data_IF_403308938797
#
_entry.id   IF_403308938797
#
_cell.length_a   1.000
_cell.length_b   1.000
_cell.length_c   1.000
_cell.angle_alpha   90.00
_cell.angle_beta   90.00
_cell.angle_gamma   90.00
#
_symmetry.space_group_name_H-M   'P 1'
#
loop_
_entity.id
_entity.type
_entity.pdbx_description
1 polymer ?
#
# COMPACT_ATOMS: atom_id res chain seq x y z
N UNK A 1 -15.53 -17.42 1.61
CA UNK A 1 -14.18 -17.85 0.80
C UNK A 1 -13.18 -18.45 1.49
N UNK A 2 -12.49 -17.46 2.37
CA UNK A 2 -11.54 -18.64 3.17
C UNK A 2 -11.97 -19.51 4.47
N UNK A 3 -13.15 -19.11 4.78
CA UNK A 3 -13.75 -19.96 6.10
C UNK A 3 -14.04 -21.32 4.81
N UNK A 4 -15.01 -21.16 4.00
CA UNK A 4 -15.66 -22.27 3.32
C UNK A 4 -14.31 -22.86 2.34
N UNK A 5 -12.92 -22.46 2.20
CA UNK A 5 -12.55 -23.11 1.38
C UNK A 5 -10.84 -23.77 2.53
N UNK A 6 -11.14 -23.49 3.48
CA UNK A 6 -9.74 -23.44 4.35
C UNK A 6 -8.98 -24.91 4.13
N UNK A 7 -9.37 -25.81 3.88
CA UNK A 7 -8.51 -26.83 3.72
C UNK A 7 -7.79 -27.18 2.61
N UNK A 8 -8.72 -26.93 1.40
CA UNK A 8 -8.47 -26.42 -0.20
C UNK A 8 -7.55 -25.68 -0.70
N UNK A 9 -8.07 -24.28 0.26
CA UNK A 9 -6.39 -23.22 0.29
C UNK A 9 -5.03 -23.56 0.75
N UNK A 10 -5.36 -24.36 2.05
CA UNK A 10 -3.91 -24.66 2.35
C UNK A 10 -3.68 -25.85 1.91
N UNK A 11 -4.10 -26.73 1.17
CA UNK A 11 -3.45 -27.68 0.41
C UNK A 11 -3.02 -27.05 -1.04
N UNK A 12 -3.53 -26.73 -1.45
CA UNK A 12 -3.30 -25.14 -2.67
C UNK A 12 -1.99 -24.38 -1.84
N UNK A 13 -1.80 -23.84 -1.29
CA UNK A 13 -0.57 -23.44 -1.04
C UNK A 13 0.35 -24.62 -0.63
N UNK A 14 0.10 -25.97 -0.07
CA UNK A 14 1.56 -26.45 -0.06
C UNK A 14 1.65 -27.17 -0.99
N UNK A 15 0.93 -27.77 -1.96
CA UNK A 15 1.12 -27.96 -3.45
C UNK A 15 2.11 -26.42 -4.29
N UNK A 16 1.85 -25.84 -4.17
CA UNK A 16 2.07 -24.60 -4.80
C UNK A 16 3.90 -24.08 -4.33
N UNK A 17 3.32 -24.43 -2.97
CA UNK A 17 5.47 -24.79 -2.36
C UNK A 17 6.16 -25.61 -2.39
N UNK A 18 5.70 -26.45 -2.74
CA UNK A 18 6.29 -27.66 -3.34
C UNK A 18 6.96 -27.55 -5.17
N UNK A 19 6.48 -26.38 -5.77
CA UNK A 19 6.86 -26.26 -7.19
C UNK A 19 8.45 -25.70 -6.96
N UNK A 20 9.46 -26.02 -7.36
CA UNK A 20 10.77 -25.44 -7.15
C UNK A 20 10.81 -23.91 -8.10
N UNK A 21 11.48 -23.07 -8.19
CA UNK A 21 11.83 -22.08 -8.31
C UNK A 21 12.60 -21.64 -10.09
N UNK A 22 11.63 -21.21 -10.66
CA UNK A 22 11.11 -21.59 -12.08
C UNK A 22 10.74 -20.24 -13.21
N UNK A 23 11.56 -19.88 -13.99
CA UNK A 23 11.48 -18.55 -14.71
C UNK A 23 9.95 -19.05 -16.07
N UNK A 24 9.65 -20.31 -15.92
CA UNK A 24 9.03 -20.65 -17.02
C UNK A 24 7.39 -20.22 -15.99
N UNK A 25 6.14 -20.88 -17.00
CA UNK A 25 5.10 -20.68 -16.97
C UNK A 25 4.07 -20.91 -15.29
N UNK A 26 4.78 -22.33 -15.72
CA UNK A 26 4.52 -23.55 -14.30
C UNK A 26 5.04 -22.32 -13.23
N UNK A 27 5.82 -22.40 -13.04
CA UNK A 27 6.53 -21.86 -11.43
C UNK A 27 6.27 -20.49 -11.21
N UNK A 28 5.90 -19.93 -12.31
CA UNK A 28 5.54 -17.91 -11.95
C UNK A 28 3.99 -18.55 -11.61
N UNK A 29 3.26 -19.26 -12.32
CA UNK A 29 1.95 -19.72 -11.49
C UNK A 29 2.12 -20.16 -10.38
N UNK A 30 2.87 -21.13 -9.94
CA UNK A 30 2.84 -21.60 -8.53
C UNK A 30 2.96 -20.60 -7.80
N UNK A 31 3.93 -19.50 -7.90
CA UNK A 31 4.18 -18.64 -6.96
C UNK A 31 3.30 -17.45 -6.76
N UNK A 32 2.12 -17.68 -8.06
CA UNK A 32 0.89 -16.69 -7.98
C UNK A 32 0.21 -17.04 -7.16
N UNK A 33 -0.39 -18.49 -7.40
CA UNK A 33 -1.14 -19.20 -6.54
C UNK A 33 -0.96 -19.16 -5.15
N UNK A 34 -0.02 -19.50 -4.74
CA UNK A 34 0.91 -19.45 -3.45
C UNK A 34 0.53 -18.37 -2.55
N UNK A 35 1.39 -17.41 -2.85
CA UNK A 35 0.70 -15.66 -2.23
C UNK A 35 -0.82 -15.72 -2.53
N UNK A 36 -1.67 -16.19 -3.46
CA UNK A 36 -3.15 -15.84 -3.33
C UNK A 36 -3.76 -16.89 -1.99
N UNK A 37 -3.22 -18.02 -2.19
CA UNK A 37 -4.13 -18.79 -1.48
C UNK A 37 -3.89 -18.10 0.11
N UNK A 38 -2.52 -17.75 0.36
CA UNK A 38 -1.97 -17.04 1.68
C UNK A 38 -3.09 -15.69 1.82
N UNK A 39 -3.48 -14.99 1.35
CA UNK A 39 -3.99 -13.72 1.18
C UNK A 39 -5.95 -14.04 1.53
N UNK A 40 -6.27 -15.47 1.31
CA UNK A 40 -7.88 -15.67 1.30
C UNK A 40 -7.22 -16.69 3.00
N UNK A 41 -6.44 -17.47 3.29
CA UNK A 41 -5.79 -18.06 4.28
C UNK A 41 -5.69 -16.84 5.24
N UNK A 42 -5.62 -15.86 5.26
CA UNK A 42 -5.26 -14.50 6.27
C UNK A 42 -6.76 -13.87 6.09
N UNK A 43 -7.73 -13.81 5.60
CA UNK A 43 -9.05 -13.07 5.96
C UNK A 43 -9.74 -14.29 6.58
N UNK A 44 -9.64 -15.67 6.71
CA UNK A 44 -10.17 -16.78 7.52
C UNK A 44 -9.65 -17.32 8.78
N UNK A 45 -7.91 -17.27 8.99
CA UNK A 45 -7.53 -17.72 9.73
C UNK A 45 -6.30 -17.15 9.81
N UNK A 46 -6.01 -15.62 10.57
CA UNK A 46 -4.79 -14.68 10.52
C UNK A 46 -3.82 -15.32 11.21
N UNK A 47 -3.65 -15.73 12.29
CA UNK A 47 -2.40 -16.58 13.28
C UNK A 47 -2.20 -17.80 12.11
N UNK A 48 -3.15 -18.43 11.52
CA UNK A 48 -2.09 -19.44 10.55
C UNK A 48 -1.58 -18.62 9.52
N UNK A 49 -2.27 -17.95 9.07
CA UNK A 49 -2.10 -17.38 7.65
C UNK A 49 0.08 -16.62 8.21
N UNK A 50 -0.14 -15.66 9.12
CA UNK A 50 1.17 -15.39 9.91
C UNK A 50 2.19 -16.53 10.30
N UNK A 51 1.99 -17.63 10.36
CA UNK A 51 2.46 -18.67 10.11
C UNK A 51 3.39 -19.01 9.19
N UNK A 52 2.25 -19.22 8.11
CA UNK A 52 2.55 -19.82 7.25
C UNK A 52 3.52 -18.81 6.03
N UNK A 53 2.75 -17.37 6.07
CA UNK A 53 3.68 -16.21 4.98
C UNK A 53 5.16 -16.52 6.09
N UNK A 54 5.50 -16.42 7.24
CA UNK A 54 6.76 -15.90 8.23
C UNK A 54 7.55 -17.23 7.74
N UNK A 55 6.93 -18.39 7.16
CA UNK A 55 7.84 -19.51 6.63
C UNK A 55 8.05 -19.51 5.40
N UNK A 56 7.20 -18.87 4.35
CA UNK A 56 7.36 -18.51 2.73
C UNK A 56 8.43 -17.38 3.22
N UNK A 57 8.45 -16.54 3.67
CA UNK A 57 9.33 -15.46 3.75
C UNK A 57 10.83 -15.55 4.03
N UNK A 58 11.03 -16.66 4.97
CA UNK A 58 12.26 -17.10 6.02
C UNK A 58 12.88 -18.04 4.62
N UNK A 59 12.03 -18.80 3.92
CA UNK A 59 12.63 -20.08 3.06
C UNK A 59 12.69 -18.99 1.32
N UNK A 60 12.41 -18.06 1.55
CA UNK A 60 12.34 -17.45 0.16
C UNK A 60 13.80 -17.24 -0.51
N UNK A 61 14.45 -17.98 -1.29
CA UNK A 61 15.64 -17.94 -2.07
C UNK A 61 15.59 -16.61 -3.19
N UNK A 62 14.20 -15.85 -3.44
CA UNK A 62 14.04 -15.09 -4.32
C UNK A 62 12.83 -13.78 -4.15
N UNK A 63 12.98 -12.30 -4.68
CA UNK A 63 12.44 -11.63 -4.65
C UNK A 63 10.38 -11.77 -4.64
N UNK A 64 10.17 -12.73 -5.63
CA UNK A 64 9.20 -12.67 -6.14
C UNK A 64 8.13 -13.41 -4.25
N UNK A 65 8.96 -14.67 -3.96
CA UNK A 65 8.31 -15.23 -2.96
C UNK A 65 8.32 -14.45 -1.79
N UNK A 66 9.63 -13.79 -1.31
CA UNK A 66 9.80 -13.06 -0.25
C UNK A 66 8.92 -11.30 -0.35
N UNK A 67 8.44 -11.11 -1.27
CA UNK A 67 7.83 -10.08 -1.37
C UNK A 67 6.36 -10.35 -1.24
N UNK A 68 5.96 -11.55 -2.25
CA UNK A 68 4.33 -11.64 -1.43
C UNK A 68 4.26 -12.28 -0.29
N UNK A 69 4.90 -12.86 0.37
CA UNK A 69 4.56 -13.49 2.09
C UNK A 69 4.74 -11.97 2.76
N UNK A 70 5.76 -11.17 2.27
CA UNK A 70 5.48 -9.71 3.39
C UNK A 70 4.22 -8.77 2.38
N UNK A 71 3.97 -9.15 1.64
CA UNK A 71 2.38 -8.11 1.38
C UNK A 71 1.39 -8.93 1.92
N UNK A 72 1.54 -10.30 2.81
CA UNK A 72 0.79 -10.53 3.80
C UNK A 72 0.85 -10.37 5.10
N UNK A 73 1.80 -10.52 5.75
CA UNK A 73 2.18 -9.89 6.68
C UNK A 73 2.05 -9.00 6.95
N UNK A 74 1.88 -7.84 5.83
CA UNK A 74 1.63 -6.50 6.44
C UNK A 74 0.51 -6.40 6.35
N UNK A 75 -0.59 -6.86 6.18
CA UNK A 75 -1.76 -6.43 6.26
C UNK A 75 -2.10 -7.43 7.81
N UNK A 76 -1.31 -7.87 8.37
CA UNK A 76 -1.55 -9.02 10.13
C UNK A 76 -0.87 -8.20 10.87
N UNK A 77 -1.64 -8.31 12.17
CA UNK A 77 -0.95 -7.84 13.41
C UNK A 77 0.16 -9.23 13.85
N UNK A 78 1.01 -8.37 14.68
CA UNK A 78 1.84 -9.43 15.15
C UNK A 78 3.15 -9.16 15.38
N UNK A 79 3.96 -10.35 15.56
CA UNK A 79 5.77 -10.17 15.66
C UNK A 79 5.82 -10.87 14.49
N UNK A 80 5.46 -11.50 13.94
CA UNK A 80 5.54 -11.92 12.09
C UNK A 80 6.02 -11.00 11.86
N UNK A 81 5.08 -9.75 11.47
CA UNK A 81 4.96 -8.60 10.64
C UNK A 81 5.72 -7.88 10.69
N UNK A 82 6.01 -7.51 11.63
CA UNK A 82 7.59 -6.80 12.56
C UNK A 82 8.57 -6.99 12.15
N UNK A 83 8.78 -8.02 12.65
CA UNK A 83 9.95 -8.90 12.27
C UNK A 83 10.40 -9.19 10.72
N UNK A 84 9.54 -9.25 10.00
CA UNK A 84 9.49 -9.74 8.37
C UNK A 84 9.82 -8.08 7.91
N UNK A 85 9.04 -7.17 8.76
CA UNK A 85 9.49 -5.40 8.11
C UNK A 85 11.10 -5.11 8.49
N UNK A 86 10.93 -5.36 9.44
CA UNK A 86 12.25 -5.22 10.06
C UNK A 86 13.90 -5.67 9.15
N UNK A 87 13.27 -7.00 9.16
CA UNK A 87 14.45 -8.02 8.50
C UNK A 87 14.57 -7.41 6.73
N UNK A 88 13.33 -7.29 6.01
CA UNK A 88 13.23 -6.43 4.50
C UNK A 88 13.78 -5.34 4.45
N UNK A 89 13.82 -4.09 5.41
CA UNK A 89 14.15 -2.85 5.18
C UNK A 89 16.06 -3.10 5.31
N UNK A 90 16.27 -3.85 6.37
CA UNK A 90 18.30 -4.49 6.87
C UNK A 90 18.50 -5.11 5.45
N UNK A 91 17.95 -6.01 5.26
CA UNK A 91 18.59 -6.90 4.15
C UNK A 91 18.63 -5.89 2.49
N UNK A 92 17.53 -5.39 2.39
CA UNK A 92 17.85 -4.62 1.00
C UNK A 92 18.18 -2.47 1.37
N UNK A 93 19.07 -2.21 2.83
CA UNK A 93 19.19 -1.19 2.90
C UNK A 93 20.37 -0.88 1.74
N UNK A 94 20.18 0.87 1.70
CA UNK A 94 21.25 1.15 0.10
C UNK A 94 20.70 0.93 -1.24
N UNK A 95 19.24 -0.34 -1.46
CA UNK A 95 18.67 -0.08 -2.66
C UNK A 95 17.17 -0.03 -2.49
N UNK A 96 17.35 2.23 -3.20
CA UNK A 96 16.31 2.93 -2.98
C UNK A 96 15.12 2.12 -3.34
N UNK A 97 15.31 1.00 -4.83
CA UNK A 97 14.08 0.49 -5.31
C UNK A 97 13.46 -0.41 -4.93
N UNK A 98 14.49 -1.27 -3.99
CA UNK A 98 14.01 -2.03 -3.03
C UNK A 98 12.92 -1.54 -2.05
N UNK A 99 13.70 -0.84 -1.48
CA UNK A 99 13.35 0.21 -0.05
C UNK A 99 11.25 0.55 -0.50
N UNK A 100 11.77 1.27 -1.52
CA UNK A 100 10.34 2.14 -2.13
C UNK A 100 9.01 0.41 -2.44
N UNK A 101 9.48 -0.61 -2.62
CA UNK A 101 8.58 -1.58 -2.57
C UNK A 101 8.49 -2.13 -1.34
N UNK A 102 9.77 -2.06 -0.33
CA UNK A 102 8.99 -1.67 1.17
C UNK A 102 8.69 -0.79 1.41
N UNK A 103 8.06 0.23 1.33
CA UNK A 103 7.07 1.43 1.72
C UNK A 103 5.74 1.37 0.90
N UNK A 104 5.80 0.97 -0.41
CA UNK A 104 4.61 0.47 -0.99
C UNK A 104 3.53 -0.62 -0.19
N UNK A 105 4.76 -1.69 0.05
CA UNK A 105 3.70 -2.90 1.15
C UNK A 105 2.99 -2.36 2.19
N UNK A 106 3.34 -1.69 2.92
CA UNK A 106 2.75 -1.28 4.06
C UNK A 106 1.70 -0.22 3.73
N UNK A 107 1.81 0.50 2.90
CA UNK A 107 0.80 1.45 2.34
C UNK A 107 -0.32 0.85 1.83
N UNK A 108 -0.26 -0.03 0.93
CA UNK A 108 -0.89 -1.00 0.55
C UNK A 108 -1.46 -1.82 1.05
N UNK A 109 -1.28 -2.08 2.64
CA UNK A 109 -1.38 -3.19 3.50
C UNK A 109 -2.95 -3.53 3.46
N UNK A 110 -3.90 -4.43 3.56
CA UNK A 110 -5.21 -4.70 4.44
C UNK A 110 -4.75 -4.59 5.76
N UNK A 111 -3.90 -4.05 6.54
CA UNK A 111 -4.20 -3.66 8.31
C UNK A 111 -5.10 -2.73 8.32
N UNK A 112 -5.41 -2.63 9.90
CA UNK A 112 -6.63 -1.79 10.13
C UNK A 112 -6.45 -0.53 10.09
N UNK A 113 -4.69 -0.39 10.73
CA UNK A 113 -4.31 0.75 11.03
C UNK A 113 -3.31 1.25 9.97
N UNK A 114 -3.43 0.80 8.56
CA UNK A 114 -2.76 1.45 7.92
C UNK A 114 -2.83 2.64 7.69
N UNK A 115 -3.66 3.73 8.38
CA UNK A 115 -3.15 4.91 8.01
C UNK A 115 -2.22 5.55 9.05
N UNK A 116 -2.33 4.85 9.79
CA UNK A 116 -1.06 5.00 11.24
C UNK A 116 0.22 4.99 11.17
N UNK A 117 0.22 3.66 9.96
CA UNK A 117 1.58 2.99 9.28
C UNK A 117 2.29 3.77 8.38
N UNK A 118 1.02 4.46 7.63
CA UNK A 118 1.56 5.21 6.67
C UNK A 118 2.12 6.93 6.92
N UNK A 119 1.20 7.31 7.86
CA UNK A 119 1.82 8.34 8.80
C UNK A 119 3.19 8.32 9.54
N UNK A 120 3.64 7.02 10.28
CA UNK A 120 4.82 6.62 10.49
C UNK A 120 5.86 6.71 9.95
N UNK A 121 5.46 6.00 8.61
CA UNK A 121 6.05 6.48 7.45
C UNK A 121 6.58 7.20 6.54
N UNK A 122 6.07 8.54 6.51
CA UNK A 122 6.58 9.22 6.13
C UNK A 122 7.44 10.07 7.28
N UNK A 123 7.82 9.80 8.30
CA UNK A 123 8.88 10.46 9.35
C UNK A 123 9.85 9.32 9.10
N UNK A 124 9.72 8.15 8.47
CA UNK A 124 10.93 7.06 8.31
C UNK A 124 12.10 8.25 7.87
N UNK A 125 13.26 7.80 8.21
CA UNK A 125 14.68 8.23 8.11
C UNK A 125 14.90 8.35 6.45
N UNK A 126 14.38 6.76 5.77
CA UNK A 126 14.62 6.79 4.17
C UNK A 126 13.17 7.48 3.71
N UNK A 127 12.31 7.89 3.74
CA UNK A 127 11.63 8.78 3.48
C UNK A 127 11.98 10.40 3.41
N UNK A 128 11.70 11.10 2.08
CA UNK A 128 11.69 12.49 1.61
C UNK A 128 11.17 12.78 0.72
N UNK A 129 10.05 13.80 1.01
CA UNK A 129 9.81 14.51 -0.14
C UNK A 129 10.13 14.73 -1.33
N UNK A 130 11.73 15.32 -1.20
CA UNK A 130 12.59 15.39 -2.53
C UNK A 130 12.66 14.46 -3.83
N UNK A 131 12.19 12.91 -2.55
CA UNK A 131 12.30 12.01 -3.84
C UNK A 131 11.00 11.44 -4.49
N UNK A 132 10.50 11.94 -5.67
CA UNK A 132 9.55 11.44 -6.24
C UNK A 132 9.35 10.20 -6.29
N UNK A 133 9.73 9.50 -6.34
CA UNK A 133 9.61 7.09 -6.22
C UNK A 133 9.29 7.42 -4.68
N UNK A 134 9.88 7.91 -3.39
CA UNK A 134 9.36 7.63 -2.49
C UNK A 134 8.20 8.05 -1.92
N UNK A 135 8.18 9.49 -2.45
CA UNK A 135 6.64 9.81 -2.40
C UNK A 135 5.54 8.91 -3.15
N UNK A 136 5.63 8.81 -3.98
CA UNK A 136 4.84 8.07 -5.28
C UNK A 136 4.54 6.54 -4.09
N UNK A 137 5.49 6.08 -3.58
CA UNK A 137 5.76 4.24 -3.44
C UNK A 137 4.71 4.45 -1.64
N UNK A 138 4.98 5.33 -1.05
CA UNK A 138 4.19 5.54 0.32
C UNK A 138 2.96 5.89 -0.04
N UNK A 139 2.78 7.24 -0.85
CA UNK A 139 0.83 7.88 -0.58
C UNK A 139 0.58 7.53 -2.04
N UNK A 140 0.95 6.93 -3.09
CA UNK A 140 0.18 6.59 -4.13
C UNK A 140 -0.41 5.05 -3.87
N UNK A 141 -0.05 3.97 -3.07
CA UNK A 141 0.00 3.14 -2.61
C UNK A 141 -0.90 3.14 -1.71
N UNK A 142 -1.00 3.80 -0.51
CA UNK A 142 -2.27 4.37 0.40
C UNK A 142 -2.88 4.80 -0.69
N UNK A 143 -3.12 5.87 -1.41
CA UNK A 143 -4.56 6.15 -2.10
C UNK A 143 -5.59 5.01 -2.61
N UNK A 144 -4.67 3.80 -3.34
CA UNK A 144 -5.20 2.77 -3.71
C UNK A 144 -5.82 1.38 -2.37
N UNK A 145 -6.06 1.97 -1.29
CA UNK A 145 -6.27 1.15 0.09
C UNK A 145 -7.37 1.64 0.80
N UNK A 146 -8.80 0.88 0.28
CA UNK A 146 -10.13 2.16 0.68
C UNK A 146 -9.59 2.39 2.11
N UNK A 147 -9.75 1.54 2.62
CA UNK A 147 -10.03 0.97 4.22
C UNK A 147 -9.44 2.23 4.73
N UNK A 148 -8.20 2.59 4.49
CA UNK A 148 -7.62 3.45 5.26
C UNK A 148 -7.96 5.00 4.15
N UNK A 149 -8.06 5.17 2.76
CA UNK A 149 -8.24 6.34 2.06
C UNK A 149 -9.35 6.65 2.51
N UNK A 150 -10.13 6.21 2.26
CA UNK A 150 -11.91 6.34 2.54
C UNK A 150 -12.59 6.03 3.60
N UNK A 151 -11.39 6.44 5.24
CA UNK A 151 -11.53 6.53 6.38
C UNK A 151 -13.09 7.22 6.79
N UNK A 152 -14.15 6.59 7.32
CA UNK A 152 -15.13 7.53 7.68
C UNK A 152 -15.30 8.74 8.20
N UNK A 153 -13.58 9.11 9.11
CA UNK A 153 -13.48 10.27 9.36
C UNK A 153 -12.86 11.52 8.28
N UNK A 154 -12.71 11.13 7.36
CA UNK A 154 -11.88 11.59 6.28
C UNK A 154 -10.35 11.96 6.49
N UNK A 155 -9.83 11.52 7.55
CA UNK A 155 -8.22 11.61 7.63
C UNK A 155 -7.30 10.86 6.75
N UNK A 156 -7.88 10.04 5.70
CA UNK A 156 -6.92 9.83 4.78
C UNK A 156 -6.82 10.86 3.45
N UNK A 157 -7.81 11.66 3.38
CA UNK A 157 -8.41 12.47 2.00
C UNK A 157 -7.19 14.24 2.83
N UNK A 158 -7.54 14.33 4.65
CA UNK A 158 -6.67 15.04 4.55
C UNK A 158 -5.34 14.85 4.34
N UNK A 159 -5.21 13.72 4.99
CA UNK A 159 -3.27 13.20 4.66
C UNK A 159 -2.95 13.59 3.24
N UNK A 160 -3.75 12.89 1.94
CA UNK A 160 -3.47 13.26 0.91
C UNK A 160 -3.43 14.79 0.08
N UNK A 161 -4.52 15.51 0.59
CA UNK A 161 -4.10 17.24 0.53
C UNK A 161 -3.70 18.24 1.33
N UNK A 162 -2.77 18.03 2.64
CA UNK A 162 -1.94 18.30 3.02
C UNK A 162 -0.51 17.46 2.85
N UNK A 163 -0.32 16.45 1.87
CA UNK A 163 1.38 16.09 0.75
C UNK A 163 0.78 16.95 -0.16
N UNK A 164 -0.22 16.99 -1.44
CA UNK A 164 -0.11 18.04 -2.27
C UNK A 164 0.38 19.48 -1.92
N UNK A 165 -0.55 19.48 -0.64
CA UNK A 165 -0.05 21.30 -0.26
C UNK A 165 1.64 21.17 -0.16
N UNK A 166 2.28 20.28 0.70
CA UNK A 166 3.59 20.03 0.65
C UNK A 166 4.35 19.81 -0.16
N UNK A 167 4.19 19.46 -1.22
CA UNK A 167 4.90 19.01 -2.19
C UNK A 167 4.76 19.72 -3.40
N UNK A 168 3.83 20.77 -3.59
CA UNK A 168 3.41 21.75 -4.60
C UNK A 168 4.82 22.37 -4.76
N UNK A 169 5.09 23.58 -3.53
CA UNK A 169 6.27 24.34 -3.99
C UNK A 169 7.50 22.83 -4.48
N UNK A 170 7.94 22.41 -3.97
CA UNK A 170 8.68 21.60 -4.14
C UNK A 170 9.04 20.76 -5.76
N UNK A 171 8.03 20.45 -6.17
CA UNK A 171 7.13 19.62 -7.00
C UNK A 171 5.87 19.88 -7.66
N UNK A 172 5.37 20.86 -8.23
CA UNK A 172 4.07 20.79 -8.78
C UNK A 172 3.80 19.54 -9.72
N UNK A 173 4.40 18.88 -10.51
CA UNK A 173 3.82 18.21 -11.97
C UNK A 173 3.89 17.06 -10.64
N UNK A 174 4.26 16.40 -10.07
CA UNK A 174 4.50 15.47 -8.74
C UNK A 174 3.03 15.37 -7.93
N UNK A 175 2.70 16.82 -7.23
CA UNK A 175 1.81 17.08 -6.55
C UNK A 175 0.13 16.86 -7.48
N UNK A 176 0.33 17.57 -8.40
CA UNK A 176 -0.53 17.32 -9.22
C UNK A 176 -1.20 16.23 -9.51
N UNK A 177 -0.17 15.14 -9.63
CA UNK A 177 -0.78 13.32 -9.83
C UNK A 177 -1.46 12.85 -8.50
N UNK A 178 -1.37 13.34 -7.47
CA UNK A 178 -2.25 13.03 -6.86
C UNK A 178 -3.90 13.80 -6.05
N UNK A 179 -3.84 14.82 -6.99
CA UNK A 179 -5.38 15.71 -7.21
C UNK A 179 -6.62 14.18 -7.76
N UNK A 180 -6.08 13.67 -8.64
CA UNK A 180 -7.29 12.58 -9.35
C UNK A 180 -7.66 11.35 -8.07
N UNK A 181 -7.11 11.29 -7.00
CA UNK A 181 -7.58 10.41 -6.42
C UNK A 181 -8.51 11.22 -5.41
N UNK A 182 -8.75 12.91 -5.45
CA UNK A 182 -9.68 13.13 -4.68
C UNK A 182 -10.27 13.61 -5.47
N UNK A 183 -10.41 13.85 -6.81
CA UNK A 183 -11.20 14.37 -8.03
C UNK A 183 -12.39 13.20 -8.47
N UNK A 184 -12.20 11.96 -7.87
CA UNK A 184 -13.43 11.14 -8.09
C UNK A 184 -14.30 10.84 -6.94
N UNK A 185 -14.72 12.57 -6.29
CA UNK A 185 -15.72 12.33 -4.78
C UNK A 185 -16.94 12.09 -5.79
N UNK A 186 -17.03 12.50 -6.95
CA UNK A 186 -18.84 12.83 -7.48
C UNK A 186 -19.42 10.89 -7.57
N UNK A 187 -18.39 10.03 -7.52
CA UNK A 187 -18.82 8.41 -7.74
C UNK A 187 -18.68 7.68 -5.86
N UNK A 188 -18.46 8.54 -5.14
CA UNK A 188 -18.24 8.26 -3.40
C UNK A 188 -19.66 8.73 -2.92
N UNK A 189 -20.20 7.65 -1.74
CA UNK A 189 -21.39 7.52 -1.58
C UNK A 189 -21.49 9.51 -0.76
N UNK A 190 -22.69 10.31 -0.60
CA UNK A 190 -22.93 11.66 -0.20
C UNK A 190 -21.75 12.19 0.86
N UNK A 191 -21.77 11.12 1.81
CA UNK A 191 -20.50 11.90 3.17
C UNK A 191 -19.67 12.15 2.88
N UNK A 192 -18.51 10.60 2.66
CA UNK A 192 -17.09 10.53 1.76
C UNK A 192 -17.20 11.86 0.78
N UNK A 193 -18.02 11.88 0.00
CA UNK A 193 -18.46 12.65 -1.04
C UNK A 193 -17.84 14.30 -0.99
N UNK A 194 -18.68 14.58 0.12
CA UNK A 194 -19.04 15.99 0.62
C UNK A 194 -17.34 16.18 1.54
N UNK A 195 -16.52 14.82 1.93
CA UNK A 195 -15.36 15.60 2.75
C UNK A 195 -13.49 15.42 1.92
N UNK A 196 -14.44 14.70 0.56
CA UNK A 196 -13.53 14.97 -0.39
C UNK A 196 -13.55 16.16 -1.18
N UNK A 197 -14.48 16.46 -1.31
CA UNK A 197 -14.78 17.97 -1.89
C UNK A 197 -13.87 18.97 -1.47
N UNK A 198 -14.49 18.74 0.11
CA UNK A 198 -14.13 19.97 0.97
C UNK A 198 -12.15 20.34 1.23
N UNK A 199 -11.49 18.98 0.95
CA UNK A 199 -10.43 18.69 0.36
C UNK A 199 -9.94 19.31 -0.88
N UNK A 200 -10.51 18.76 -1.67
CA UNK A 200 -10.24 19.86 -2.86
C UNK A 200 -10.47 21.17 -2.96
N UNK A 201 -11.25 21.94 -2.42
CA UNK A 201 -11.95 23.25 -1.97
C UNK A 201 -10.81 23.99 -1.26
N UNK A 202 -10.11 23.03 -0.28
CA UNK A 202 -9.09 23.30 0.80
C UNK A 202 -7.67 23.57 0.12
N UNK A 203 -7.32 23.11 -1.08
CA UNK A 203 -6.42 23.20 -2.09
C UNK A 203 -6.42 23.90 -2.98
N UNK A 204 -7.91 24.69 -3.49
CA UNK A 204 -7.89 25.90 -4.20
C UNK A 204 -7.61 26.90 -3.96
N UNK A 205 -7.85 26.79 -2.30
CA UNK A 205 -7.93 28.24 -1.79
C UNK A 205 -6.65 28.99 -1.17
N UNK A 206 -5.51 27.39 -1.58
CA UNK A 206 -4.20 27.55 -1.14
C UNK A 206 -3.26 29.07 -2.07
N UNK A 207 -2.87 29.55 -0.91
CA UNK A 207 -1.87 30.40 -1.57
C UNK A 207 -0.92 29.90 -2.54
N UNK A 208 -0.32 30.79 -3.30
CA UNK A 208 0.67 30.62 -3.93
C UNK A 208 0.71 28.50 -4.60
N UNK A 209 -0.22 27.94 -4.70
CA UNK A 209 -0.36 26.87 -5.27
C UNK A 209 -0.30 27.30 -7.58
N UNK A 210 0.71 26.63 -7.19
CA UNK A 210 1.16 25.82 -8.71
C UNK A 210 0.60 26.20 -9.85
N UNK A 211 0.08 26.74 -10.83
CA UNK A 211 -0.76 26.50 -12.07
C UNK A 211 -0.99 25.09 -12.51
N UNK A 212 -0.32 24.21 -12.50
CA UNK A 212 -0.40 22.60 -12.69
C UNK A 212 -1.35 22.19 -12.07
N UNK A 213 -1.11 22.17 -10.43
CA UNK A 213 -1.83 21.99 -9.53
C UNK A 213 -3.35 22.61 -9.72
N UNK A 214 -3.10 23.66 -9.71
CA UNK A 214 -4.49 24.58 -9.73
C UNK A 214 -5.74 24.15 -10.80
N UNK A 215 -5.46 24.02 -11.69
CA UNK A 215 -5.77 23.29 -12.98
C UNK A 215 -6.29 21.78 -12.56
N UNK A 216 -5.75 21.38 -12.22
CA UNK A 216 -6.06 19.76 -11.97
C UNK A 216 -7.35 19.73 -10.81
N UNK A 217 -7.31 20.86 -9.92
CA UNK A 217 -7.96 20.61 -8.62
C UNK A 217 -9.18 21.58 -9.14
N UNK A 218 -9.61 22.30 -10.24
CA UNK A 218 -10.27 22.93 -10.38
C UNK A 218 -11.39 21.74 -11.50
N UNK A 219 -10.34 21.50 -12.31
CA UNK A 219 -11.12 20.46 -13.10
C UNK A 219 -12.00 19.25 -12.33
N UNK A 220 -10.89 19.01 -11.44
CA UNK A 220 -11.66 17.61 -10.29
C UNK A 220 -13.11 18.67 -9.60
N UNK A 221 -13.13 19.86 -9.20
CA UNK A 221 -14.20 20.25 -8.68
C UNK A 221 -15.17 20.68 -9.65
N UNK A 222 -14.96 20.74 -11.00
CA UNK A 222 -15.86 20.67 -12.06
C UNK A 222 -16.01 22.32 -12.46
#
# INVERSE_FOLDING_TARGET
>A
IGTSLRDGLEALHARAAAVPFGIDAAAKGARKVRTLSLSYIAAADPARAAELARKQYDGADNMTDRQGALMVLTGLPGAERTGALIDFYNRFEGNALVIDKWFALQASSLHPEVLQHVRALAEHPDFTLKNPNRVRSLYMAFTGTPQGFHAANGEGYKLIADLILALDPLNAQTAARFVPALGRWRRIEPGRAALMRAELERIAAAPKLSRDTYEQVTRSLG
#
